data_IF_161549418157
#
_entry.id   IF_161549418157
#
_cell.length_a   1.000
_cell.length_b   1.000
_cell.length_c   1.000
_cell.angle_alpha   90.00
_cell.angle_beta   90.00
_cell.angle_gamma   90.00
#
_symmetry.space_group_name_H-M   'P 1'
#
loop_
_entity.id
_entity.type
_entity.pdbx_description
1 polymer ?
#
# COMPACT_ATOMS: atom_id res chain seq x y z
N UNK A 1 -68.97 -0.48 11.78
CA UNK A 1 -68.06 -0.46 12.25
C UNK A 1 -66.66 -0.88 11.79
N UNK A 2 -66.38 0.04 11.48
CA UNK A 2 -64.76 -0.10 10.49
C UNK A 2 -63.77 -0.40 11.85
N UNK A 3 -63.09 -1.25 11.71
CA UNK A 3 -61.66 -1.28 12.41
C UNK A 3 -60.31 -0.87 11.62
N UNK A 4 -60.36 -0.28 11.97
CA UNK A 4 -58.72 0.74 11.55
C UNK A 4 -57.44 -0.12 12.18
N UNK A 5 -57.08 -0.83 11.10
CA UNK A 5 -55.70 -1.54 11.83
C UNK A 5 -54.55 -1.09 11.90
N UNK A 6 -53.94 -0.08 12.63
CA UNK A 6 -53.09 0.37 12.69
C UNK A 6 -51.58 0.34 12.48
N UNK A 7 -50.66 -0.06 11.36
CA UNK A 7 -49.47 -0.63 11.08
C UNK A 7 -48.63 0.10 11.94
N UNK A 8 -47.95 -0.34 13.03
CA UNK A 8 -46.54 0.68 13.68
C UNK A 8 -45.60 -0.40 13.08
N UNK A 9 -44.77 0.60 11.80
CA UNK A 9 -43.59 -0.02 11.45
C UNK A 9 -42.18 0.78 12.19
N UNK A 10 -41.88 -0.03 12.85
CA UNK A 10 -40.68 0.09 13.59
C UNK A 10 -39.64 0.20 12.65
N UNK A 11 -39.17 1.29 12.36
CA UNK A 11 -37.42 1.40 11.87
C UNK A 11 -36.68 1.29 12.56
N UNK A 12 -35.94 0.19 12.59
CA UNK A 12 -34.62 -0.06 13.56
C UNK A 12 -34.04 0.64 12.82
N UNK A 13 -33.34 1.56 13.27
CA UNK A 13 -32.45 2.53 12.68
C UNK A 13 -30.66 1.54 12.83
N UNK A 14 -30.06 0.82 12.04
CA UNK A 14 -28.99 0.13 11.94
C UNK A 14 -27.84 1.22 11.92
N UNK A 15 -27.50 1.65 13.28
CA UNK A 15 -26.25 2.20 13.64
C UNK A 15 -24.86 1.90 13.11
N UNK A 16 -24.54 1.43 12.28
CA UNK A 16 -23.39 1.19 11.89
C UNK A 16 -22.17 1.93 12.59
N UNK A 17 -21.51 1.44 13.84
CA UNK A 17 -20.49 2.06 14.40
C UNK A 17 -19.65 1.70 13.94
N UNK A 18 -19.44 2.56 12.61
CA UNK A 18 -18.08 2.56 11.72
C UNK A 18 -17.51 2.90 12.27
N UNK A 19 -16.17 2.29 12.98
CA UNK A 19 -14.81 2.75 14.10
C UNK A 19 -14.28 4.07 13.43
N UNK A 20 -14.69 5.16 13.73
CA UNK A 20 -13.83 6.44 13.60
C UNK A 20 -12.24 6.54 13.74
N UNK A 21 -11.69 5.98 12.23
CA UNK A 21 -10.41 6.01 11.86
C UNK A 21 -9.48 7.15 12.64
N UNK A 22 -8.60 7.35 13.16
CA UNK A 22 -7.94 7.99 13.95
C UNK A 22 -7.10 9.24 12.90
N UNK A 23 -7.11 10.51 13.40
CA UNK A 23 -6.47 11.46 12.65
C UNK A 23 -5.26 11.02 12.03
N UNK A 24 -4.16 10.27 12.37
CA UNK A 24 -2.88 9.78 12.19
C UNK A 24 -3.30 8.99 10.66
N UNK A 25 -4.30 7.97 11.01
CA UNK A 25 -4.01 7.24 10.38
C UNK A 25 -4.84 7.23 8.88
N UNK A 26 -6.30 8.01 8.96
CA UNK A 26 -6.52 8.80 8.12
C UNK A 26 -5.60 9.69 7.21
N UNK A 27 -4.22 10.62 7.67
CA UNK A 27 -3.55 11.52 7.16
C UNK A 27 -2.61 10.00 6.44
N UNK A 28 -1.92 9.30 7.09
CA UNK A 28 -1.64 8.27 6.60
C UNK A 28 -1.91 7.62 5.08
N UNK A 29 -3.34 7.21 5.32
CA UNK A 29 -4.30 6.72 4.02
C UNK A 29 -4.44 8.24 2.76
N UNK A 30 -3.71 9.06 3.01
CA UNK A 30 -4.11 10.22 2.04
C UNK A 30 -2.63 10.43 1.32
N UNK A 31 -1.77 10.11 2.29
CA UNK A 31 -0.61 9.75 1.83
C UNK A 31 -0.41 8.81 0.97
N UNK A 32 -0.50 7.89 1.06
CA UNK A 32 -0.20 6.72 0.45
C UNK A 32 -1.22 6.45 -0.41
N UNK A 33 -2.12 7.18 -0.41
CA UNK A 33 -3.62 6.39 -2.07
C UNK A 33 -3.40 7.42 -2.94
N UNK A 34 -3.50 7.10 -4.09
CA UNK A 34 -3.35 7.90 -5.44
C UNK A 34 -2.42 7.37 -6.56
N UNK A 35 -1.99 8.19 -7.23
CA UNK A 35 -1.38 7.82 -8.49
C UNK A 35 -0.09 8.74 -8.67
N UNK A 36 0.88 7.56 -8.46
CA UNK A 36 2.64 8.17 -8.24
C UNK A 36 3.09 8.05 -9.77
N UNK A 37 4.09 8.48 -10.61
CA UNK A 37 5.36 8.14 -10.50
C UNK A 37 6.16 8.94 -10.92
N UNK A 38 7.43 8.51 -11.33
CA UNK A 38 8.66 8.77 -11.50
C UNK A 38 9.60 9.26 -12.64
N UNK A 39 8.45 10.14 -13.50
CA UNK A 39 8.82 10.47 -14.60
C UNK A 39 9.85 11.92 -15.17
N UNK A 40 9.69 12.66 -13.81
CA UNK A 40 10.28 13.50 -13.84
C UNK A 40 12.19 13.53 -13.40
N UNK A 41 12.04 12.52 -12.83
CA UNK A 41 13.19 12.02 -12.80
C UNK A 41 14.09 10.95 -13.25
N UNK A 42 13.49 10.26 -14.27
CA UNK A 42 13.50 9.86 -15.16
C UNK A 42 14.34 10.56 -16.62
N UNK A 43 13.32 11.46 -16.84
CA UNK A 43 13.51 12.88 -17.84
C UNK A 43 14.67 13.32 -17.67
N UNK A 44 15.33 13.38 -16.31
CA UNK A 44 15.99 14.29 -15.65
C UNK A 44 17.39 13.47 -15.81
N UNK A 45 17.64 12.33 -15.61
CA UNK A 45 18.66 11.31 -16.04
C UNK A 45 19.18 10.76 -17.23
N UNK A 46 17.98 10.78 -18.36
CA UNK A 46 18.16 10.93 -19.21
C UNK A 46 18.66 12.17 -20.29
N UNK A 47 18.65 13.49 -19.87
CA UNK A 47 19.25 15.16 -20.18
C UNK A 47 20.39 14.64 -19.55
N UNK A 48 20.63 14.08 -18.54
CA UNK A 48 22.22 14.10 -17.89
C UNK A 48 22.97 12.85 -18.26
N UNK A 49 22.73 12.36 -19.50
CA UNK A 49 22.97 11.46 -20.59
C UNK A 49 23.33 10.33 -19.86
N UNK A 50 22.64 9.48 -18.66
CA UNK A 50 22.13 8.52 -18.17
C UNK A 50 21.16 8.12 -17.34
N UNK A 51 20.48 6.96 -17.81
CA UNK A 51 19.19 6.60 -17.29
C UNK A 51 19.48 5.79 -15.98
N UNK A 52 19.07 6.06 -15.01
CA UNK A 52 20.03 4.82 -13.92
C UNK A 52 18.43 3.98 -13.32
N UNK A 53 17.22 4.82 -13.15
CA UNK A 53 16.07 4.10 -12.64
C UNK A 53 15.21 3.56 -13.73
N UNK A 54 14.31 2.61 -13.89
CA UNK A 54 13.12 2.16 -14.62
C UNK A 54 12.39 3.70 -14.75
N UNK A 55 11.85 3.49 -15.93
CA UNK A 55 10.27 4.66 -15.35
C UNK A 55 9.36 3.63 -14.85
N UNK A 56 8.70 4.03 -13.36
CA UNK A 56 7.43 3.26 -12.69
C UNK A 56 6.67 3.73 -12.18
N UNK A 57 5.68 2.94 -12.06
CA UNK A 57 4.00 4.31 -12.24
C UNK A 57 3.26 2.81 -10.43
N UNK A 58 3.01 3.75 -9.83
CA UNK A 58 2.12 3.01 -8.94
C UNK A 58 0.89 3.58 -8.39
N UNK A 59 -0.10 2.96 -8.59
CA UNK A 59 -1.70 3.14 -8.10
C UNK A 59 -2.58 2.66 -7.38
N UNK A 60 -2.49 3.32 -6.20
CA UNK A 60 -2.96 2.86 -4.91
C UNK A 60 -4.21 3.50 -4.61
N UNK A 61 -4.89 2.25 -4.14
CA UNK A 61 -6.64 2.61 -4.06
C UNK A 61 -7.04 1.61 -2.71
N UNK A 62 -7.68 2.60 -1.88
CA UNK A 62 -8.38 1.88 -0.93
C UNK A 62 -9.44 0.71 -1.32
N UNK A 63 -8.75 -0.84 -0.43
CA UNK A 63 -9.39 -1.59 -1.09
C UNK A 63 -10.17 -2.64 0.18
N UNK A 64 -10.76 -1.84 1.15
CA UNK A 64 -11.05 -2.50 2.56
C UNK A 64 -12.41 -2.99 2.48
N UNK A 65 -13.48 -2.51 1.34
CA UNK A 65 -14.54 -2.66 0.92
C UNK A 65 -14.39 -4.15 0.35
N UNK A 66 -13.18 -4.41 -0.23
CA UNK A 66 -12.96 -5.82 -1.36
C UNK A 66 -12.64 -6.81 0.09
N UNK A 67 -12.82 -6.37 0.60
CA UNK A 67 -12.26 -7.47 1.98
C UNK A 67 -13.68 -7.83 2.83
N UNK A 68 -13.74 -8.97 2.88
CA UNK A 68 -14.91 -9.89 3.83
C UNK A 68 -14.31 -10.27 5.26
N UNK A 69 -15.68 -10.25 6.03
CA UNK A 69 -14.95 -10.57 7.28
C UNK A 69 -13.59 -9.85 8.03
N UNK A 70 -13.68 -8.57 7.49
CA UNK A 70 -12.54 -8.24 8.51
C UNK A 70 -12.79 -7.90 10.04
N UNK A 71 -12.11 -8.11 10.80
CA UNK A 71 -12.31 -7.94 12.58
C UNK A 71 -12.98 -6.74 12.45
N UNK A 72 -13.98 -6.71 13.57
CA UNK A 72 -14.81 -5.56 14.05
C UNK A 72 -13.85 -4.45 14.80
N UNK A 73 -12.61 -4.76 15.21
CA UNK A 73 -11.55 -4.20 15.68
C UNK A 73 -10.70 -3.91 15.57
N UNK A 74 -10.44 -4.28 13.87
CA UNK A 74 -8.98 -3.85 13.40
C UNK A 74 -9.18 -2.32 13.01
N UNK A 75 -8.39 -1.31 13.50
CA UNK A 75 -7.66 -0.47 13.52
C UNK A 75 -6.85 -0.04 12.13
N UNK A 76 -7.43 -0.27 10.78
CA UNK A 76 -6.40 -0.27 9.97
C UNK A 76 -7.33 -0.17 8.47
N UNK A 77 -6.93 -0.25 7.02
CA UNK A 77 -7.34 -0.07 5.84
C UNK A 77 -6.26 -1.01 5.10
N UNK A 78 -7.07 -1.42 4.21
CA UNK A 78 -6.24 -2.14 2.92
C UNK A 78 -6.15 -1.03 1.90
N UNK A 79 -4.85 -1.37 0.74
CA UNK A 79 -4.82 -0.95 -0.18
C UNK A 79 -4.72 -1.99 -1.57
N UNK A 80 -5.00 -1.73 -2.44
CA UNK A 80 -4.13 -2.77 -3.59
C UNK A 80 -3.13 -1.67 -4.19
N UNK A 81 -2.30 -2.03 -4.37
CA UNK A 81 -0.69 -1.04 -4.97
C UNK A 81 -0.68 -1.80 -6.33
N UNK A 82 -0.71 -1.80 -7.66
CA UNK A 82 -0.58 -1.45 -8.74
C UNK A 82 0.84 -1.18 -9.50
N UNK A 83 1.78 -1.83 -9.02
CA UNK A 83 2.88 -1.86 -9.80
C UNK A 83 3.55 -1.90 -10.99
N UNK A 84 3.82 -0.93 -12.29
CA UNK A 84 3.95 -0.84 -13.30
C UNK A 84 5.68 -0.71 -13.26
N UNK A 85 6.39 -0.84 -14.16
CA UNK A 85 8.01 -1.04 -14.44
C UNK A 85 7.72 -0.65 -15.89
N UNK A 86 8.78 -0.15 -16.89
CA UNK A 86 9.10 0.07 -18.20
C UNK A 86 10.51 0.01 -17.55
N UNK A 87 10.84 -0.66 -18.69
CA UNK A 87 12.48 -0.64 -19.09
C UNK A 87 12.60 -1.39 -20.23
N UNK A 88 13.54 -0.23 -21.16
CA UNK A 88 13.71 0.38 -22.60
C UNK A 88 12.18 0.36 -23.45
N UNK A 89 11.56 1.39 -23.04
CA UNK A 89 9.79 1.17 -23.33
C UNK A 89 8.88 0.14 -23.73
N UNK A 90 9.37 -1.12 -22.62
CA UNK A 90 9.04 -2.26 -22.72
C UNK A 90 7.82 -2.32 -21.45
N UNK A 91 6.39 -2.47 -21.18
CA UNK A 91 6.04 -2.71 -20.09
C UNK A 91 6.26 -4.05 -19.28
N UNK A 92 7.24 -3.91 -18.50
CA UNK A 92 6.98 -4.85 -17.53
C UNK A 92 6.09 -5.38 -16.52
N UNK A 93 6.07 -6.80 -16.06
CA UNK A 93 4.60 -7.53 -15.80
C UNK A 93 4.53 -6.25 -14.66
N UNK A 94 2.82 -5.61 -14.46
CA UNK A 94 2.37 -5.98 -13.52
C UNK A 94 2.38 -6.37 -12.34
N UNK A 95 2.41 -5.78 -11.11
CA UNK A 95 2.89 -6.26 -9.84
C UNK A 95 2.19 -6.21 -8.73
N UNK A 96 1.11 -6.52 -8.36
CA UNK A 96 -0.02 -6.35 -7.75
C UNK A 96 0.08 -6.63 -5.85
N UNK A 97 0.19 -5.85 -5.30
CA UNK A 97 0.29 -6.13 -4.02
C UNK A 97 -1.03 -5.89 -2.88
N UNK A 98 -1.38 -7.10 -2.10
CA UNK A 98 -2.41 -6.62 -1.78
C UNK A 98 -1.82 -5.69 0.26
N UNK A 99 -1.63 -4.69 0.44
CA UNK A 99 -1.48 -4.23 2.09
C UNK A 99 -2.25 -3.71 2.88
N UNK A 100 -2.20 -4.16 4.19
CA UNK A 100 -2.92 -4.02 5.18
C UNK A 100 -1.85 -2.72 6.22
N UNK A 101 -2.73 -1.70 6.16
CA UNK A 101 -1.99 -1.09 7.50
C UNK A 101 -2.73 -0.19 8.54
N UNK A 102 -2.42 -0.92 9.89
CA UNK A 102 -3.08 -0.64 10.75
C UNK A 102 -2.28 0.26 11.82
N UNK A 103 -3.05 1.14 12.77
CA UNK A 103 -2.16 1.80 13.62
C UNK A 103 -2.09 1.03 14.66
N UNK A 104 -0.88 1.01 15.24
CA UNK A 104 -0.64 0.51 16.42
C UNK A 104 -0.11 1.18 17.55
N UNK A 105 -0.05 0.70 18.95
CA UNK A 105 0.35 1.69 20.21
C UNK A 105 1.75 2.49 19.72
N UNK A 106 1.44 3.82 20.51
CA UNK A 106 2.69 4.95 20.11
C UNK A 106 2.65 5.73 19.05
N UNK A 107 1.32 5.46 18.04
CA UNK A 107 1.03 6.35 16.60
C UNK A 107 1.81 5.55 15.76
N UNK A 108 2.34 4.11 15.45
CA UNK A 108 2.97 3.94 14.56
C UNK A 108 1.93 2.82 13.50
N UNK A 109 1.99 3.32 12.03
CA UNK A 109 1.16 2.46 10.97
C UNK A 109 2.08 1.52 10.73
N UNK A 110 1.77 0.01 11.20
CA UNK A 110 2.12 -1.03 10.49
C UNK A 110 1.64 -1.56 8.95
N UNK A 111 2.69 -1.76 8.24
CA UNK A 111 2.13 -2.67 7.18
C UNK A 111 2.62 -3.51 7.19
N UNK A 112 1.34 -4.95 6.99
CA UNK A 112 1.05 -5.99 6.64
C UNK A 112 0.81 -6.44 5.04
N UNK A 113 1.90 -7.23 4.17
CA UNK A 113 1.75 -7.48 3.10
C UNK A 113 1.23 -8.86 3.04
N UNK A 114 0.43 -9.11 2.81
CA UNK A 114 -0.55 -10.29 2.16
C UNK A 114 0.00 -11.25 0.44
N UNK A 115 0.11 -12.38 0.52
CA UNK A 115 0.28 -13.63 0.08
C UNK A 115 -0.73 -13.56 -1.31
N UNK A 116 -1.00 -13.33 -2.58
CA UNK A 116 -2.22 -13.54 -3.49
C UNK A 116 -1.83 -14.77 -4.30
N UNK A 117 -1.25 -15.64 -3.80
CA UNK A 117 -1.18 -16.74 -4.88
C UNK A 117 -2.30 -17.77 -5.20
N UNK A 118 -2.84 -17.50 -4.46
CA UNK A 118 -4.63 -18.06 -5.02
C UNK A 118 -5.31 -17.37 -5.40
N UNK A 119 -4.81 -16.03 -6.51
CA UNK A 119 -5.50 -15.18 -7.15
C UNK A 119 -4.71 -15.34 -8.73
N UNK A 120 -5.15 -14.88 -9.65
CA UNK A 120 -4.70 -14.49 -10.86
C UNK A 120 -4.57 -13.09 -10.95
N UNK A 121 -2.96 -13.22 -11.08
CA UNK A 121 -2.40 -12.02 -11.43
C UNK A 121 -3.36 -10.49 -11.57
N UNK A 122 -4.02 -10.84 -13.06
CA UNK A 122 -4.49 -10.06 -13.87
C UNK A 122 -6.10 -9.82 -13.59
N UNK A 123 -6.18 -10.78 -12.41
CA UNK A 123 -7.67 -10.07 -11.51
C UNK A 123 -7.64 -9.23 -10.25
N UNK A 124 -6.27 -9.15 -9.78
CA UNK A 124 -5.91 -8.28 -8.68
C UNK A 124 -5.48 -7.16 -9.35
N UNK A 125 -6.89 -6.27 -9.75
CA UNK A 125 -7.10 -4.60 -9.83
C UNK A 125 -7.77 -4.00 -9.27
N UNK A 126 -7.23 -2.54 -9.11
CA UNK A 126 -8.13 -1.36 -8.66
C UNK A 126 -9.52 -1.46 -9.60
N UNK A 127 -9.82 -1.33 -10.22
CA UNK A 127 -10.93 -1.29 -11.29
C UNK A 127 -11.71 -2.35 -11.31
N UNK A 128 -11.26 -3.49 -11.10
CA UNK A 128 -11.78 -4.89 -10.82
C UNK A 128 -12.99 -4.83 -9.58
N UNK A 129 -14.48 -4.38 -10.25
CA UNK A 129 -15.33 -4.03 -9.49
C UNK A 129 -15.63 -5.70 -8.46
N UNK A 130 -15.53 -7.28 -8.83
CA UNK A 130 -15.59 -7.93 -8.85
C UNK A 130 -14.68 -8.61 -7.90
N UNK A 131 -13.58 -8.35 -7.74
CA UNK A 131 -12.39 -8.56 -7.16
C UNK A 131 -12.99 -8.58 -5.73
N UNK A 132 -12.94 -9.84 -4.55
CA UNK A 132 -12.65 -9.83 -3.14
C UNK A 132 -11.98 -10.84 -2.79
N UNK A 133 -11.38 -10.70 -1.43
CA UNK A 133 -11.31 -11.11 -0.54
C UNK A 133 -11.60 -11.49 0.79
N UNK A 134 -11.21 -12.97 0.89
CA UNK A 134 -11.62 -13.19 2.65
C UNK A 134 -10.31 -12.89 3.49
N UNK A 135 -10.45 -12.18 4.55
CA UNK A 135 -9.56 -12.13 5.70
C UNK A 135 -9.08 -13.22 6.28
N UNK A 136 -9.92 -14.04 6.64
CA UNK A 136 -9.73 -15.38 7.23
C UNK A 136 -9.02 -16.44 6.30
N UNK A 137 -8.74 -16.44 4.94
CA UNK A 137 -7.89 -16.99 4.14
C UNK A 137 -6.22 -15.77 3.22
N UNK A 138 -6.34 -15.01 4.14
CA UNK A 138 -5.39 -14.29 3.68
C UNK A 138 -3.82 -14.09 4.79
N UNK A 139 -2.96 -14.83 4.18
CA UNK A 139 -2.02 -15.66 4.97
C UNK A 139 -0.67 -14.41 4.52
N UNK A 140 -0.22 -13.56 5.16
CA UNK A 140 0.88 -12.74 5.77
C UNK A 140 2.34 -13.09 4.71
N UNK A 141 2.98 -12.25 4.08
CA UNK A 141 3.83 -12.65 3.58
C UNK A 141 5.08 -13.07 4.43
N UNK A 142 5.64 -14.37 3.77
CA UNK A 142 6.80 -15.79 4.99
C UNK A 142 7.79 -14.35 4.68
N UNK A 143 8.22 -13.90 3.72
CA UNK A 143 9.49 -13.16 3.30
C UNK A 143 9.68 -11.93 3.84
N UNK A 144 8.46 -10.57 3.12
CA UNK A 144 8.34 -9.86 3.86
C UNK A 144 7.54 -9.29 5.45
N UNK A 145 8.33 -9.00 6.15
CA UNK A 145 7.24 -9.43 8.13
C UNK A 145 7.18 -8.10 7.86
N UNK A 146 6.62 -6.65 6.81
CA UNK A 146 5.89 -6.02 7.10
C UNK A 146 7.32 -4.55 7.08
N UNK A 147 6.40 -3.12 7.58
CA UNK A 147 7.38 -2.18 7.86
C UNK A 147 6.48 -1.36 8.50
N UNK A 148 7.53 -0.45 9.81
CA UNK A 148 6.60 0.14 10.99
C UNK A 148 6.88 2.10 10.21
N UNK A 149 6.20 2.53 10.00
CA UNK A 149 5.74 3.58 9.76
C UNK A 149 5.65 5.06 11.04
N UNK A 150 6.37 6.18 11.08
CA UNK A 150 6.48 6.76 12.05
C UNK A 150 6.67 8.54 11.26
N UNK A 151 5.06 8.83 11.91
CA UNK A 151 5.13 10.12 11.73
C UNK A 151 6.18 11.72 12.35
N UNK A 152 6.69 12.27 11.25
CA UNK A 152 7.78 13.34 11.58
C UNK A 152 6.82 14.42 11.47
N UNK A 153 6.03 15.01 12.46
CA UNK A 153 5.96 16.62 12.28
C UNK A 153 6.57 17.67 11.79
N UNK A 154 7.83 18.25 12.11
CA UNK A 154 8.67 19.23 11.81
C UNK A 154 8.49 18.89 9.87
N UNK A 155 8.80 18.04 9.48
CA UNK A 155 8.89 17.38 7.90
C UNK A 155 7.18 17.24 7.21
N UNK A 156 6.46 16.97 7.83
CA UNK A 156 5.36 16.46 7.98
C UNK A 156 5.54 15.61 6.80
N UNK A 157 5.81 14.04 7.42
CA UNK A 157 6.26 12.93 6.44
C UNK A 157 6.33 11.94 7.18
N UNK A 158 5.57 10.94 6.74
CA UNK A 158 5.70 9.43 7.11
C UNK A 158 6.97 8.79 6.83
N UNK A 159 7.70 7.99 7.81
CA UNK A 159 8.87 7.13 7.36
C UNK A 159 9.02 6.07 7.59
N UNK A 160 9.79 5.11 6.86
CA UNK A 160 10.57 3.93 7.48
C UNK A 160 11.54 3.40 7.26
N UNK A 161 12.26 2.61 7.38
CA UNK A 161 13.63 2.05 7.71
C UNK A 161 13.40 0.46 8.28
N UNK A 162 12.88 -0.11 6.85
CA UNK A 162 12.94 -1.45 7.74
C UNK A 162 13.37 -3.00 6.86
N UNK A 163 14.42 -3.31 7.37
CA UNK A 163 15.17 -4.45 7.49
C UNK A 163 14.46 -5.88 7.68
N UNK A 164 14.24 -6.66 6.13
CA UNK A 164 14.06 -7.72 6.49
C UNK A 164 15.07 -8.71 6.22
N UNK A 165 15.29 -10.30 7.02
CA UNK A 165 16.21 -11.29 6.67
C UNK A 165 15.06 -12.14 5.72
N UNK A 166 16.06 -12.45 4.53
CA UNK A 166 15.18 -13.47 3.22
C UNK A 166 15.76 -14.52 3.83
N UNK A 167 16.65 -14.93 4.75
CA UNK A 167 17.54 -16.63 5.02
C UNK A 167 18.85 -16.13 3.43
N UNK A 168 19.59 -17.21 3.60
CA UNK A 168 20.63 -17.62 2.80
C UNK A 168 21.40 -16.74 2.79
N UNK A 169 21.56 -15.83 3.79
CA UNK A 169 22.50 -14.57 3.83
C UNK A 169 21.96 -13.37 3.46
N UNK A 170 20.89 -13.56 2.29
CA UNK A 170 20.02 -12.33 2.19
C UNK A 170 19.33 -11.62 2.61
N UNK A 171 19.67 -10.68 2.49
CA UNK A 171 18.68 -9.08 3.27
C UNK A 171 17.95 -8.46 2.24
N UNK A 172 16.82 -7.91 2.75
CA UNK A 172 16.42 -6.91 1.70
C UNK A 172 15.59 -5.58 3.02
N UNK A 173 16.15 -4.45 2.16
CA UNK A 173 16.20 -3.14 3.32
C UNK A 173 15.07 -2.17 2.42
N UNK A 174 13.78 -2.11 2.62
CA UNK A 174 12.94 -1.02 2.19
C UNK A 174 13.53 0.61 3.48
N UNK A 175 13.60 1.43 2.35
CA UNK A 175 13.57 3.07 2.88
C UNK A 175 12.42 3.72 2.21
N UNK A 176 11.27 4.02 2.79
CA UNK A 176 10.45 4.71 2.16
C UNK A 176 10.55 5.99 3.10
N UNK A 177 10.03 7.30 2.43
CA UNK A 177 9.39 8.50 2.77
C UNK A 177 8.31 8.93 1.97
N UNK A 178 7.13 9.17 2.78
CA UNK A 178 5.86 9.95 1.88
C UNK A 178 6.22 11.59 2.29
N UNK A 179 5.45 12.45 1.46
CA UNK A 179 4.93 13.48 1.73
C UNK A 179 3.12 13.88 1.04
N UNK A 180 2.78 14.47 1.44
CA UNK A 180 1.30 14.76 0.60
C UNK A 180 1.40 14.80 -0.89
N UNK A 181 2.72 15.02 -1.48
CA UNK A 181 2.69 15.20 -2.90
C UNK A 181 3.91 14.29 -3.23
N UNK A 182 4.66 13.19 -3.00
CA UNK A 182 6.05 12.90 -3.29
C UNK A 182 6.09 11.55 -1.97
N UNK A 183 6.27 10.18 -2.53
CA UNK A 183 6.86 8.97 -2.19
C UNK A 183 8.21 8.68 -2.71
N UNK A 184 9.00 8.23 -2.07
CA UNK A 184 10.80 8.28 -2.05
C UNK A 184 10.46 6.88 -1.87
N UNK A 185 11.15 5.69 -2.67
CA UNK A 185 11.26 4.50 -2.11
C UNK A 185 12.79 3.99 -2.92
N UNK A 186 13.38 3.38 -1.56
CA UNK A 186 14.67 2.63 -2.06
C UNK A 186 14.53 1.04 -1.59
N UNK A 187 14.58 0.52 -2.12
CA UNK A 187 14.95 -0.96 -1.95
C UNK A 187 15.79 -1.54 -2.21
N UNK A 188 17.08 -2.26 -0.97
CA UNK A 188 17.72 -2.67 -1.39
C UNK A 188 18.07 -4.04 -1.18
N UNK A 189 18.56 -4.90 -1.87
CA UNK A 189 18.70 -6.35 -1.41
C UNK A 189 19.90 -6.63 -1.92
N UNK A 190 20.79 -7.55 -0.65
CA UNK A 190 21.92 -7.46 -0.46
C UNK A 190 22.26 -9.32 -0.45
N UNK A 191 23.16 -9.75 -0.82
CA UNK A 191 23.78 -11.17 -0.49
C UNK A 191 24.91 -11.43 0.11
N UNK A 192 25.07 -11.79 1.55
CA UNK A 192 26.78 -11.76 2.19
C UNK A 192 27.41 -10.43 2.31
N UNK A 193 26.46 -9.62 2.61
CA UNK A 193 27.11 -7.96 2.13
C UNK A 193 27.66 -7.24 1.37
N UNK A 194 26.86 -7.91 0.05
CA UNK A 194 26.94 -7.64 -1.21
C UNK A 194 25.80 -7.00 -2.09
N UNK A 195 25.60 -5.77 -1.96
CA UNK A 195 24.30 -5.33 -2.75
C UNK A 195 23.67 -5.48 -3.87
N UNK A 196 23.15 -6.03 -4.56
CA UNK A 196 22.25 -6.92 -5.52
C UNK A 196 21.95 -5.95 -6.21
N UNK A 197 21.00 -5.25 -5.88
CA UNK A 197 20.09 -4.10 -6.44
C UNK A 197 21.07 -3.00 -7.61
N UNK A 198 20.27 -2.95 -8.84
CA UNK A 198 20.81 -2.34 -9.84
C UNK A 198 21.04 -0.61 -9.63
N UNK A 199 20.67 -0.16 -8.76
CA UNK A 199 20.63 1.13 -8.07
C UNK A 199 20.49 1.18 -6.71
N UNK A 200 21.60 2.20 -6.29
CA UNK A 200 21.53 2.99 -4.85
C UNK A 200 20.88 3.75 -4.45
N UNK A 201 20.41 4.62 -5.42
CA UNK A 201 19.94 5.45 -4.84
C UNK A 201 18.20 5.85 -4.87
N UNK A 202 17.27 6.52 -4.21
CA UNK A 202 15.92 6.46 -4.02
C UNK A 202 15.26 6.60 -5.41
N UNK A 203 14.02 5.88 -5.80
CA UNK A 203 13.24 6.16 -6.72
C UNK A 203 12.51 7.60 -6.32
N UNK A 204 11.82 8.52 -7.08
CA UNK A 204 11.03 9.48 -6.74
C UNK A 204 9.74 9.45 -7.22
N UNK A 205 8.69 9.14 -6.70
CA UNK A 205 7.79 9.64 -7.61
C UNK A 205 6.74 10.37 -6.69
N UNK A 206 6.76 11.62 -7.90
CA UNK A 206 5.83 12.61 -7.66
C UNK A 206 3.84 11.96 -8.00
N UNK A 207 3.08 12.59 -6.77
CA UNK A 207 1.46 12.32 -6.97
C UNK A 207 1.32 13.07 -8.11
N UNK A 208 0.36 12.15 -8.80
CA UNK A 208 0.28 12.46 -10.30
C UNK A 208 -1.79 13.12 -10.15
N UNK A 209 -2.59 12.27 -9.31
CA UNK A 209 -3.16 12.35 -8.70
C UNK A 209 -4.18 12.68 -7.54
#
# INVERSE_FOLDING_TARGET
MKKIILFLSILSTISTNAQKQSPLLARFQQYITGDFDNSKQVIAEIKAGKQVHPLAIHVNRVATQKIKNVPTNLNGFFIIEESYYLIDGKPLDLKPYLFLFEEKLGGIIHLTTYQLTAYKKEEIRNDNVTLSFDYTQLAPSPTFKGADYTWDPRDKTFNTISPNDLGNGMKFTLTEKFTSKQLTVLEQVEKDGKLLTAWNTPIIYGRTK
#
